data_IF_908442919320
#
_entry.id   IF_908442919320
#
_cell.length_a   1.000
_cell.length_b   1.000
_cell.length_c   1.000
_cell.angle_alpha   90.00
_cell.angle_beta   90.00
_cell.angle_gamma   90.00
#
_symmetry.space_group_name_H-M   'P 1'
#
loop_
_entity.id
_entity.type
_entity.pdbx_description
1 polymer ?
#
# COMPACT_ATOMS: atom_id res chain seq x y z
N UNK A 1 -2.40 -10.26 11.50
CA UNK A 1 -2.21 -9.23 11.03
C UNK A 1 -0.86 -8.94 10.04
N UNK A 2 -0.45 -8.50 8.88
CA UNK A 2 0.91 -8.50 8.72
C UNK A 2 1.30 -7.58 8.01
N UNK A 3 1.98 -6.51 7.32
CA UNK A 3 2.11 -6.19 6.36
C UNK A 3 3.52 -6.37 6.32
N UNK A 4 4.07 -6.55 5.47
CA UNK A 4 5.28 -6.52 4.41
C UNK A 4 5.61 -5.84 3.28
N UNK A 5 7.01 -5.43 3.55
CA UNK A 5 7.39 -4.31 2.90
C UNK A 5 8.69 -4.95 1.98
N UNK A 6 8.98 -4.55 0.72
CA UNK A 6 9.78 -4.92 0.35
C UNK A 6 10.65 -3.73 -0.66
N UNK A 7 11.47 -3.50 -0.81
CA UNK A 7 12.06 -2.19 -1.53
C UNK A 7 13.04 -2.42 -2.90
N UNK A 8 12.12 -2.39 -4.27
CA UNK A 8 13.65 -2.55 -5.46
C UNK A 8 14.36 -1.20 -5.87
N UNK A 9 15.67 -0.85 -5.64
CA UNK A 9 15.87 0.37 -5.74
C UNK A 9 16.22 0.47 -7.35
N UNK A 10 16.93 -0.39 -8.07
CA UNK A 10 17.25 -0.65 -9.10
C UNK A 10 15.52 -0.18 -9.96
N UNK A 11 14.46 -1.01 -9.62
CA UNK A 11 13.10 -0.26 -10.26
C UNK A 11 12.41 0.78 -9.76
N UNK A 12 13.23 1.26 -8.69
CA UNK A 12 12.47 2.51 -7.64
C UNK A 12 11.18 2.36 -7.51
N UNK A 13 10.69 0.86 -6.96
CA UNK A 13 9.33 0.53 -6.80
C UNK A 13 9.22 -0.16 -4.94
N UNK A 14 8.09 -0.11 -4.36
CA UNK A 14 8.36 -0.52 -3.07
C UNK A 14 6.70 -1.29 -3.16
N UNK A 15 7.23 -2.93 -3.33
CA UNK A 15 6.22 -4.09 -3.15
C UNK A 15 5.67 -3.87 -1.40
N UNK A 16 4.33 -4.03 -1.45
CA UNK A 16 3.56 -4.34 -0.30
C UNK A 16 2.85 -5.18 0.02
N UNK A 17 2.82 -6.20 1.25
CA UNK A 17 1.57 -7.39 0.89
C UNK A 17 0.80 -7.02 2.25
N UNK A 18 -0.32 -7.53 2.02
CA UNK A 18 -1.21 -6.97 3.08
C UNK A 18 -1.98 -8.67 3.65
N UNK A 19 -2.02 -8.99 4.70
CA UNK A 19 -2.27 -10.49 5.28
C UNK A 19 -3.22 -10.14 6.06
N UNK A 20 -4.56 -11.15 5.94
CA UNK A 20 -5.36 -11.20 7.08
C UNK A 20 -5.92 -10.05 7.59
N UNK A 21 -7.14 -9.68 8.46
CA UNK A 21 -7.61 -8.62 9.04
C UNK A 21 -7.05 -7.39 8.85
N UNK A 22 -7.56 -6.03 7.92
CA UNK A 22 -6.92 -4.77 7.96
C UNK A 22 -8.05 -4.00 8.38
N UNK A 23 -7.29 -3.02 9.47
CA UNK A 23 -8.02 -1.96 10.00
C UNK A 23 -7.44 -0.46 9.93
N UNK A 24 -7.80 0.78 10.69
CA UNK A 24 -7.15 1.48 10.57
C UNK A 24 -5.58 1.91 10.94
N UNK A 25 -5.66 1.22 12.11
CA UNK A 25 -4.17 1.21 12.91
C UNK A 25 -3.04 0.43 11.72
N UNK A 26 -3.67 -0.54 11.44
CA UNK A 26 -3.02 -1.55 10.19
C UNK A 26 -2.54 -0.59 9.19
N UNK A 27 -3.07 0.00 8.50
CA UNK A 27 -2.88 0.97 7.26
C UNK A 27 -1.92 2.01 7.79
N UNK A 28 -2.22 2.79 8.43
CA UNK A 28 -1.59 3.71 9.40
C UNK A 28 0.03 3.34 9.54
N UNK A 29 0.01 2.20 10.75
CA UNK A 29 1.24 1.23 10.79
C UNK A 29 2.78 0.94 9.84
N UNK A 30 1.74 0.56 8.58
CA UNK A 30 2.50 0.10 7.65
C UNK A 30 2.71 0.92 6.58
N UNK A 31 1.92 1.81 6.27
CA UNK A 31 2.25 3.61 5.78
C UNK A 31 3.74 4.25 6.75
N UNK A 32 3.33 4.36 7.76
CA UNK A 32 4.64 5.00 8.58
C UNK A 32 6.02 3.77 8.51
N UNK A 33 5.59 3.00 8.58
CA UNK A 33 6.85 1.81 8.41
C UNK A 33 7.59 2.35 7.06
N UNK A 34 6.84 2.25 6.00
CA UNK A 34 7.46 2.73 5.02
C UNK A 34 7.84 4.09 5.02
N UNK A 35 7.23 5.25 5.18
CA UNK A 35 8.36 6.08 5.43
C UNK A 35 9.32 6.57 6.27
N UNK A 36 9.31 5.55 7.08
CA UNK A 36 10.53 5.58 8.05
C UNK A 36 11.76 4.61 7.33
N UNK A 37 11.56 4.11 6.35
CA UNK A 37 12.56 3.24 6.03
C UNK A 37 13.52 3.82 5.56
N UNK A 38 14.85 3.58 5.45
CA UNK A 38 16.14 4.44 5.18
C UNK A 38 16.38 4.57 3.39
N UNK A 39 15.62 3.93 2.97
CA UNK A 39 15.60 3.91 1.45
C UNK A 39 14.11 4.37 0.97
N UNK A 40 13.35 5.19 2.02
CA UNK A 40 12.27 5.64 1.22
C UNK A 40 12.52 7.01 0.83
N UNK A 41 11.71 7.24 -0.44
CA UNK A 41 11.63 8.44 -0.32
C UNK A 41 10.45 9.42 -1.45
N UNK A 42 9.88 9.78 -1.24
CA UNK A 42 9.05 10.98 -1.55
C UNK A 42 8.50 10.51 -3.00
N UNK A 43 7.30 10.40 -3.61
CA UNK A 43 6.37 9.82 -4.95
C UNK A 43 6.82 8.44 -5.73
N UNK A 44 7.70 7.36 -4.66
CA UNK A 44 7.86 6.25 -5.27
C UNK A 44 6.45 5.45 -5.25
N UNK A 45 6.74 4.79 -6.69
CA UNK A 45 5.17 3.88 -6.84
C UNK A 45 5.15 3.05 -5.81
N UNK A 46 4.11 2.08 -5.76
CA UNK A 46 3.79 1.30 -4.95
C UNK A 46 2.79 0.25 -5.59
N UNK A 47 3.26 -1.23 -5.49
CA UNK A 47 2.86 -2.38 -6.10
C UNK A 47 2.17 -2.55 -4.39
N UNK A 48 0.78 -2.98 -4.21
CA UNK A 48 0.32 -3.37 -3.23
C UNK A 48 -0.55 -4.75 -3.47
N UNK A 49 -0.11 -5.47 -2.97
CA UNK A 49 -0.50 -7.31 -3.21
C UNK A 49 -1.67 -7.17 -1.64
N UNK A 50 -3.20 -6.93 -2.05
CA UNK A 50 -4.45 -7.19 -1.32
C UNK A 50 -4.68 -8.48 -1.41
N UNK A 51 -4.49 -9.44 -2.09
CA UNK A 51 -5.29 -10.73 -2.28
C UNK A 51 -5.10 -11.53 -1.30
N UNK A 52 -4.72 -11.50 0.01
CA UNK A 52 -4.27 -12.27 0.95
C UNK A 52 -5.30 -11.62 2.60
N UNK A 53 -5.73 -10.52 2.19
CA UNK A 53 -6.90 -9.49 3.00
C UNK A 53 -8.10 -10.63 2.94
N UNK A 54 -8.45 -10.76 4.28
CA UNK A 54 -9.31 -11.71 4.75
C UNK A 54 -10.77 -10.69 5.10
N UNK A 55 -10.40 -9.39 5.93
CA UNK A 55 -11.18 -8.99 5.77
C UNK A 55 -11.27 -7.47 5.81
N UNK A 56 -11.72 -6.84 6.01
CA UNK A 56 -11.55 -5.30 6.02
C UNK A 56 -12.56 -4.74 7.57
N UNK A 57 -11.76 -4.21 8.46
CA UNK A 57 -12.54 -3.52 9.70
C UNK A 57 -12.41 -2.47 9.70
N UNK A 58 -12.90 -1.79 8.68
CA UNK A 58 -13.04 0.09 8.46
C UNK A 58 -14.05 0.31 7.99
N UNK A 59 -14.85 1.26 9.16
CA UNK A 59 -16.68 1.69 8.50
C UNK A 59 -16.16 3.14 7.51
N UNK A 60 -17.19 3.77 6.77
CA UNK A 60 -17.23 4.94 6.13
C UNK A 60 -16.06 6.06 6.74
N UNK A 61 -16.41 6.19 8.14
CA UNK A 61 -15.88 7.07 8.87
C UNK A 61 -14.36 7.26 8.86
N UNK A 62 -13.79 5.95 9.73
CA UNK A 62 -12.96 5.69 9.44
C UNK A 62 -11.86 5.59 7.97
N UNK A 63 -12.67 5.44 6.81
CA UNK A 63 -11.83 5.40 5.37
C UNK A 63 -11.80 6.64 4.82
N UNK A 64 -13.09 7.67 5.39
CA UNK A 64 -12.69 9.26 5.29
C UNK A 64 -11.87 9.73 5.84
N UNK A 65 -11.49 9.49 7.63
CA UNK A 65 -10.64 9.91 8.34
C UNK A 65 -9.33 9.64 7.86
N UNK A 66 -8.57 8.38 7.35
CA UNK A 66 -7.40 7.93 6.49
C UNK A 66 -7.15 8.41 5.13
N UNK A 67 -8.14 9.05 4.26
CA UNK A 67 -8.34 9.66 3.14
C UNK A 67 -7.94 11.33 3.81
N UNK A 68 -8.38 12.10 4.87
CA UNK A 68 -8.29 13.42 5.30
C UNK A 68 -6.64 13.36 5.93
N UNK A 69 -6.00 12.07 6.57
CA UNK A 69 -4.82 12.08 7.08
C UNK A 69 -3.66 12.12 5.78
N UNK A 70 -4.11 11.73 4.98
CA UNK A 70 -3.33 11.47 3.78
C UNK A 70 -3.57 12.36 2.83
N UNK A 71 -4.45 13.57 3.05
CA UNK A 71 -4.64 14.52 1.91
C UNK A 71 -4.98 16.14 2.93
N UNK A 72 -4.68 15.65 4.20
CA UNK A 72 -4.47 17.23 5.00
C UNK A 72 -3.10 17.61 5.43
N UNK A 73 -3.31 19.11 5.69
CA UNK A 73 -2.14 20.33 5.52
C UNK A 73 -1.67 20.77 6.54
N UNK A 74 -0.23 20.42 6.50
CA UNK A 74 1.12 20.28 6.95
C UNK A 74 2.41 19.69 7.10
N UNK A 75 3.00 19.71 6.32
CA UNK A 75 4.16 19.46 6.15
C UNK A 75 4.82 17.70 5.74
N UNK A 76 3.32 16.86 4.94
CA UNK A 76 3.94 16.18 4.40
C UNK A 76 3.56 16.60 3.11
N UNK A 77 4.78 16.77 2.11
CA UNK A 77 4.62 15.97 0.71
C UNK A 77 3.48 15.47 0.13
N UNK A 78 2.53 15.73 0.19
CA UNK A 78 1.36 15.02 -1.03
C UNK A 78 2.28 13.93 -1.60
N UNK A 79 1.86 12.66 -0.67
CA UNK A 79 2.83 11.34 -1.35
C UNK A 79 2.51 11.36 -2.86
N UNK A 80 2.59 11.85 -4.07
CA UNK A 80 2.34 11.91 -5.18
C UNK A 80 2.55 10.82 -5.96
N UNK A 81 3.57 9.60 -5.11
CA UNK A 81 3.14 8.28 -5.80
C UNK A 81 1.93 7.61 -6.13
N UNK A 82 2.08 7.20 -7.29
CA UNK A 82 1.22 5.91 -8.07
C UNK A 82 0.99 4.73 -7.32
N UNK A 83 0.06 4.38 -6.79
CA UNK A 83 0.01 2.78 -6.29
C UNK A 83 -1.26 2.37 -6.92
N UNK A 84 -0.50 1.03 -7.68
CA UNK A 84 -0.79 -0.07 -7.71
C UNK A 84 -1.45 -1.28 -7.14
N UNK A 85 -3.12 -1.12 -7.00
CA UNK A 85 -3.37 -2.18 -5.90
C UNK A 85 -4.06 -3.35 -6.66
N UNK A 86 -3.27 -4.45 -6.65
CA UNK A 86 -4.38 -5.90 -6.69
C UNK A 86 -5.07 -6.00 -5.69
N UNK A 87 -6.61 -6.41 -5.69
CA UNK A 87 -7.81 -6.70 -5.14
C UNK A 87 -8.16 -7.37 -5.94
N UNK A 88 -7.73 -8.62 -5.83
CA UNK A 88 -8.67 -9.77 -6.89
C UNK A 88 -10.08 -10.24 -6.31
N UNK A 89 -9.96 -10.37 -4.65
CA UNK A 89 -11.33 -10.42 -3.77
C UNK A 89 -12.29 -9.29 -4.26
N UNK A 90 -14.05 -9.42 -4.44
CA UNK A 90 -14.91 -8.94 -4.64
C UNK A 90 -14.84 -7.52 -3.27
N UNK A 91 -14.71 -7.83 -2.07
CA UNK A 91 -15.17 -6.72 -0.78
C UNK A 91 -13.73 -5.87 -0.99
N UNK A 92 -12.54 -6.81 -0.95
CA UNK A 92 -11.56 -6.05 -0.98
C UNK A 92 -11.17 -5.03 -2.03
N UNK A 93 -11.66 -4.86 -3.62
CA UNK A 93 -11.85 -4.35 -4.43
C UNK A 93 -12.93 -3.03 -4.36
N UNK A 94 -14.04 -3.58 -3.98
CA UNK A 94 -14.90 -2.69 -3.78
C UNK A 94 -14.45 -1.31 -2.43
N UNK A 95 -13.89 -1.73 -1.63
CA UNK A 95 -13.87 -1.33 -0.65
C UNK A 95 -12.42 -0.12 -1.10
N UNK A 96 -11.50 -0.76 -1.92
CA UNK A 96 -10.28 0.01 -2.54
C UNK A 96 -10.81 0.95 -3.54
N UNK A 97 -11.21 0.44 -4.42
CA UNK A 97 -12.20 1.64 -5.54
C UNK A 97 -12.98 2.60 -4.36
N UNK A 98 -13.98 2.12 -3.46
CA UNK A 98 -14.66 3.59 -2.79
C UNK A 98 -13.49 4.72 -2.11
N UNK A 99 -12.10 4.35 -1.74
CA UNK A 99 -10.66 5.02 -1.28
C UNK A 99 -10.55 5.24 -2.05
N UNK A 100 -10.20 5.03 -3.08
CA UNK A 100 -9.86 5.65 -4.58
C UNK A 100 -10.92 6.89 -4.76
N UNK A 101 -11.98 6.44 -5.24
CA UNK A 101 -12.65 7.70 -5.28
C UNK A 101 -12.49 8.81 -4.77
N UNK A 102 -12.88 8.49 -3.12
CA UNK A 102 -12.24 9.61 -2.07
C UNK A 102 -11.28 10.34 -2.40
N UNK A 103 -9.75 9.32 -2.43
CA UNK A 103 -8.43 10.39 -2.79
C UNK A 103 -9.09 11.16 -3.74
N UNK A 104 -9.48 11.10 -5.42
CA UNK A 104 -9.26 11.17 -6.63
C UNK A 104 -10.18 13.04 -5.79
N UNK A 105 -11.37 12.79 -5.44
CA UNK A 105 -12.00 14.07 -4.71
C UNK A 105 -11.48 14.96 -3.97
N UNK A 106 -10.46 14.28 -3.00
CA UNK A 106 -9.79 15.13 -2.16
C UNK A 106 -8.62 15.62 -2.60
N UNK A 107 -8.06 15.35 -4.13
CA UNK A 107 -6.79 15.73 -4.52
C UNK A 107 -5.30 15.10 -4.22
N UNK A 108 -5.77 14.03 -3.52
CA UNK A 108 -4.39 13.09 -2.78
C UNK A 108 -3.68 12.05 -4.08
N UNK A 109 -3.13 11.05 -3.17
CA UNK A 109 -2.03 10.30 -4.18
C UNK A 109 -3.09 9.71 -5.12
N UNK A 110 -2.80 9.20 -6.05
CA UNK A 110 -3.01 8.12 -7.21
C UNK A 110 -3.39 7.05 -6.80
N UNK A 111 -4.66 6.14 -6.69
CA UNK A 111 -4.75 5.22 -6.76
C UNK A 111 -5.20 3.99 -7.79
N UNK A 112 -4.51 3.39 -8.28
CA UNK A 112 -5.39 2.36 -9.31
C UNK A 112 -5.70 0.63 -8.85
N UNK A 113 -6.49 0.49 -9.29
CA UNK A 113 -7.42 -1.01 -8.40
C UNK A 113 -7.32 -2.14 -9.31
N UNK A 114 -7.15 -3.10 -9.70
CA UNK A 114 -6.69 -4.13 -10.38
C UNK A 114 -7.49 -5.63 -9.85
N UNK A 115 -8.06 -6.12 -10.66
CA UNK A 115 -8.25 -7.32 -10.07
C UNK A 115 -6.95 -8.81 -11.00
N UNK A 116 -6.70 -8.05 -11.64
CA UNK A 116 -5.42 -9.40 -12.72
C UNK A 116 -4.05 -8.42 -12.11
N UNK A 117 -3.04 -9.37 -11.48
CA UNK A 117 -1.90 -9.14 -11.44
C UNK A 117 -0.95 -8.39 -12.53
N UNK A 118 -1.41 -8.63 -13.62
CA UNK A 118 -0.27 -8.20 -14.86
C UNK A 118 -0.49 -6.46 -15.38
N UNK A 119 -2.09 -6.57 -14.92
CA UNK A 119 -2.53 -5.06 -15.58
C UNK A 119 -2.13 -4.26 -14.14
N UNK A 120 -1.58 -4.70 -13.29
CA UNK A 120 -1.09 -3.89 -12.01
C UNK A 120 0.41 -3.37 -12.87
N UNK A 121 1.07 -4.50 -12.62
CA UNK A 121 2.50 -4.28 -13.25
C UNK A 121 2.38 -3.61 -14.54
N UNK A 122 1.66 -3.71 -15.61
CA UNK A 122 1.48 -3.08 -16.56
C UNK A 122 1.10 -1.34 -16.26
N UNK A 123 -0.13 -1.48 -15.52
CA UNK A 123 0.65 0.20 -15.06
C UNK A 123 1.33 1.02 -14.43
N UNK A 124 2.04 0.50 -13.83
CA UNK A 124 3.58 0.98 -13.74
C UNK A 124 4.64 0.35 -14.48
N UNK A 125 4.40 -0.04 -15.51
CA UNK A 125 5.22 0.22 -16.64
C UNK A 125 6.32 -1.01 -16.78
N UNK A 126 5.91 -2.07 -15.54
CA UNK A 126 6.66 -3.41 -14.72
C UNK A 126 6.56 -4.40 -16.07
N UNK A 127 7.14 -4.99 -17.05
CA UNK A 127 7.32 -5.90 -17.81
C UNK A 127 7.19 -7.40 -17.22
N UNK A 128 6.60 -7.43 -15.97
CA UNK A 128 6.54 -9.10 -15.94
C UNK A 128 5.27 -9.93 -15.72
N UNK A 129 5.19 -11.01 -15.40
CA UNK A 129 4.22 -11.64 -15.83
C UNK A 129 3.10 -12.02 -14.34
N UNK A 130 3.77 -11.65 -13.26
CA UNK A 130 3.28 -11.47 -12.18
C UNK A 130 4.03 -10.94 -11.21
N UNK A 131 3.21 -11.52 -9.58
CA UNK A 131 4.24 -10.22 -8.47
C UNK A 131 5.46 -11.54 -8.27
N UNK A 132 4.69 -12.86 -8.50
CA UNK A 132 5.81 -13.94 -8.08
C UNK A 132 7.52 -13.66 -8.81
N UNK A 133 7.02 -13.63 -10.41
CA UNK A 133 7.87 -13.42 -11.36
C UNK A 133 9.30 -11.77 -10.94
N UNK A 134 7.87 -10.44 -10.73
CA UNK A 134 8.75 -10.14 -10.03
C UNK A 134 9.62 -9.88 -9.45
N UNK A 135 9.37 -10.83 -8.01
CA UNK A 135 9.69 -10.52 -6.79
C UNK A 135 11.17 -11.85 -7.15
N UNK A 136 11.04 -12.88 -7.96
CA UNK A 136 12.57 -14.28 -8.13
C UNK A 136 13.95 -13.23 -9.40
N UNK A 137 12.64 -12.13 -9.77
CA UNK A 137 13.85 -11.65 -10.94
C UNK A 137 14.61 -10.66 -10.52
N UNK A 138 13.62 -9.39 -9.70
CA UNK A 138 14.22 -8.12 -9.31
C UNK A 138 14.62 -8.20 -8.13
N UNK A 139 15.99 -7.09 -8.14
CA UNK A 139 16.86 -6.93 -6.49
C UNK A 139 15.98 -6.62 -5.54
N UNK A 140 14.93 -6.66 -5.17
CA UNK A 140 14.52 -6.53 -3.83
C UNK A 140 15.23 -6.58 -2.46
N UNK A 141 15.34 -5.52 -1.73
CA UNK A 141 15.93 -5.71 -0.28
C UNK A 141 15.21 -6.42 0.59
N UNK A 142 15.49 -6.95 1.55
CA UNK A 142 15.39 -7.95 2.66
C UNK A 142 13.78 -7.92 2.96
N UNK A 143 12.61 -8.33 3.02
CA UNK A 143 11.70 -8.24 3.87
C UNK A 143 11.45 -6.94 4.92
N UNK A 144 10.86 -6.47 5.08
CA UNK A 144 10.43 -5.37 6.08
C UNK A 144 8.94 -5.66 7.30
N UNK A 145 8.83 -5.63 8.50
CA UNK A 145 7.13 -5.87 8.57
C UNK A 145 7.10 -4.23 8.52
N UNK A 146 5.99 -4.31 7.83
CA UNK A 146 5.23 -2.72 8.54
C UNK A 146 4.47 -2.49 9.47
N UNK A 147 4.97 -3.48 10.06
CA UNK A 147 3.90 -2.82 11.87
C UNK A 147 5.15 -2.13 12.40
N UNK A 148 4.66 -0.90 13.17
CA UNK A 148 5.88 -0.45 14.11
C UNK A 148 5.83 -1.47 15.38
N UNK A 149 7.41 -1.78 15.65
CA UNK A 149 7.54 -2.53 16.94
C UNK A 149 6.63 -2.44 18.06
N UNK A 150 5.77 -2.93 18.38
CA UNK A 150 4.57 -2.38 19.68
C UNK A 150 5.65 -2.85 20.50
N UNK A 151 6.68 -1.65 21.07
CA UNK A 151 6.94 -1.43 22.42
C UNK A 151 5.80 -2.37 23.32
N UNK A 152 6.48 -3.41 24.22
CA UNK A 152 5.83 -4.29 25.22
C UNK A 152 5.60 -2.79 25.98
N UNK A 153 3.81 -2.45 26.56
CA UNK A 153 3.54 -1.56 27.24
C UNK A 153 4.12 -2.49 28.41
N UNK A 154 4.97 -2.68 29.31
CA UNK A 154 5.39 -3.45 31.02
C UNK A 154 4.25 -2.84 31.65
N UNK A 155 3.18 -3.29 31.70
CA UNK A 155 2.18 -2.70 32.95
C UNK A 155 2.74 -3.36 34.66
#
# INVERSE_FOLDING_TARGET
MNVEFQTCIDRDIIYMKWTGVVDFDTVMGGLAAVRNDENYRPGRPRLVDASRITEIDMDYGLLRAMVREKTGTGDHSIDESVSAVYAPGDVVFGVTRMVQTMMEIAGGARIDVFRVERDALASLGLGHESFADLLATENFLAARPGRPSRAMRTG
#
